data_IF_331501543160
#
_entry.id   IF_331501543160
#
_cell.length_a   1.000
_cell.length_b   1.000
_cell.length_c   1.000
_cell.angle_alpha   90.00
_cell.angle_beta   90.00
_cell.angle_gamma   90.00
#
_symmetry.space_group_name_H-M   'P 1'
#
loop_
_entity.id
_entity.type
_entity.pdbx_description
1 polymer ?
#
# COMPACT_ATOMS: atom_id res chain seq x y z
N UNK A 1 -67.51 -75.12 -42.06
CA UNK A 1 -66.23 -75.90 -41.46
C UNK A 1 -65.25 -75.14 -40.65
N UNK A 2 -65.16 -75.67 -39.89
CA UNK A 2 -64.60 -75.11 -38.74
C UNK A 2 -63.23 -74.00 -38.78
N UNK A 3 -63.52 -73.08 -37.91
CA UNK A 3 -62.45 -71.86 -37.98
C UNK A 3 -61.30 -72.53 -36.57
N UNK A 4 -60.14 -72.97 -36.49
CA UNK A 4 -59.22 -73.02 -35.81
C UNK A 4 -58.29 -72.14 -35.35
N UNK A 5 -58.62 -71.03 -34.29
CA UNK A 5 -58.31 -70.06 -33.90
C UNK A 5 -56.87 -70.52 -33.22
N UNK A 6 -55.89 -70.39 -33.43
CA UNK A 6 -54.59 -70.58 -32.69
C UNK A 6 -54.86 -69.12 -31.79
N UNK A 7 -54.85 -69.46 -30.08
CA UNK A 7 -54.18 -68.87 -29.29
C UNK A 7 -52.61 -68.33 -29.33
N UNK A 8 -52.94 -66.65 -29.60
CA UNK A 8 -51.78 -66.35 -29.26
C UNK A 8 -51.49 -65.71 -27.62
N UNK A 9 -50.59 -66.32 -26.89
CA UNK A 9 -49.97 -66.31 -25.66
C UNK A 9 -48.75 -64.63 -25.82
N UNK A 10 -49.18 -63.85 -25.43
CA UNK A 10 -48.12 -62.42 -25.26
C UNK A 10 -47.09 -63.25 -24.41
N UNK A 11 -45.65 -62.37 -24.74
CA UNK A 11 -44.45 -62.77 -23.97
C UNK A 11 -44.91 -61.66 -23.23
N UNK A 12 -44.67 -62.12 -21.65
CA UNK A 12 -44.02 -61.37 -20.46
C UNK A 12 -42.61 -60.71 -20.63
N UNK A 13 -42.60 -59.47 -21.21
CA UNK A 13 -41.02 -58.61 -21.43
C UNK A 13 -40.81 -58.06 -20.12
N UNK A 14 -40.15 -58.56 -19.04
CA UNK A 14 -39.83 -57.58 -17.65
C UNK A 14 -39.61 -56.12 -18.27
N UNK A 15 -39.69 -54.94 -17.48
CA UNK A 15 -38.90 -53.86 -17.78
C UNK A 15 -38.03 -53.66 -17.13
N UNK A 16 -36.84 -54.04 -17.66
CA UNK A 16 -34.83 -53.34 -17.41
C UNK A 16 -35.37 -52.31 -16.45
N UNK A 17 -35.01 -52.79 -15.03
CA UNK A 17 -34.82 -51.70 -13.96
C UNK A 17 -33.73 -50.75 -14.72
N UNK A 18 -33.96 -48.85 -14.69
CA UNK A 18 -32.98 -48.61 -14.19
C UNK A 18 -32.34 -48.59 -13.13
N UNK A 19 -30.85 -48.64 -13.78
CA UNK A 19 -29.48 -48.66 -12.53
C UNK A 19 -29.19 -47.47 -12.09
N UNK A 20 -29.27 -46.52 -12.00
CA UNK A 20 -28.43 -44.99 -12.15
C UNK A 20 -26.99 -45.45 -10.70
N UNK A 21 -26.36 -44.93 -11.12
CA UNK A 21 -24.50 -45.00 -10.68
C UNK A 21 -24.32 -43.78 -10.39
N UNK A 22 -24.45 -42.91 -8.92
CA UNK A 22 -23.99 -41.96 -8.99
C UNK A 22 -22.21 -41.87 -8.83
N UNK A 23 -21.35 -40.79 -9.37
CA UNK A 23 -20.27 -40.27 -9.35
C UNK A 23 -20.50 -38.88 -8.89
N UNK A 24 -19.83 -39.29 -7.05
CA UNK A 24 -18.91 -37.70 -7.03
C UNK A 24 -17.78 -37.44 -7.10
N UNK A 25 -17.60 -36.28 -7.31
CA UNK A 25 -15.82 -35.54 -7.80
C UNK A 25 -16.17 -34.66 -6.16
N UNK A 26 -15.01 -34.92 -5.65
CA UNK A 26 -14.63 -33.68 -4.66
C UNK A 26 -13.20 -33.45 -4.58
N UNK A 27 -13.01 -32.06 -4.42
CA UNK A 27 -11.70 -31.17 -4.55
C UNK A 27 -11.21 -31.87 -3.22
N UNK A 28 -9.75 -31.66 -3.57
CA UNK A 28 -9.04 -31.43 -2.49
C UNK A 28 -8.80 -30.89 -1.60
N UNK A 29 -8.40 -30.90 -0.26
CA UNK A 29 -8.21 -29.72 0.61
C UNK A 29 -6.98 -28.66 0.46
N UNK A 30 -6.92 -27.71 0.45
CA UNK A 30 -6.17 -26.70 -0.13
C UNK A 30 -6.12 -25.64 1.53
N UNK A 31 -4.82 -25.13 2.18
CA UNK A 31 -5.14 -23.93 2.49
C UNK A 31 -3.53 -23.09 2.29
N UNK A 32 -3.99 -21.51 3.07
CA UNK A 32 -2.88 -20.32 2.85
C UNK A 32 -2.74 -19.80 4.30
N UNK A 33 -1.48 -19.27 4.18
CA UNK A 33 -1.26 -19.09 5.76
C UNK A 33 0.09 -17.53 5.39
N UNK A 34 -0.31 -16.37 6.16
CA UNK A 34 0.65 -15.59 6.03
C UNK A 34 1.07 -15.28 6.95
N UNK A 35 2.72 -14.88 7.66
CA UNK A 35 3.62 -14.74 8.50
C UNK A 35 2.97 -13.35 8.86
N UNK A 36 2.71 -12.25 8.09
CA UNK A 36 2.09 -11.14 8.77
C UNK A 36 0.53 -11.13 8.16
N UNK A 37 -0.55 -10.65 9.38
CA UNK A 37 -1.39 -10.08 8.63
C UNK A 37 -1.76 -8.41 8.74
N UNK A 38 -0.55 -7.64 9.22
CA UNK A 38 -1.01 -6.37 9.39
C UNK A 38 0.59 -6.09 8.63
N UNK A 39 0.30 -5.04 7.86
CA UNK A 39 1.04 -3.96 7.27
C UNK A 39 0.98 -3.01 7.55
N UNK A 40 2.56 -2.25 8.17
CA UNK A 40 2.46 -0.52 8.59
C UNK A 40 3.61 -0.20 7.81
N UNK A 41 2.86 1.12 6.45
CA UNK A 41 3.82 0.99 6.02
C UNK A 41 4.03 2.91 5.21
N UNK A 42 4.72 3.46 4.85
CA UNK A 42 4.88 4.51 4.48
C UNK A 42 4.96 4.72 2.95
N UNK A 43 4.28 5.90 2.80
CA UNK A 43 3.96 5.81 1.03
C UNK A 43 5.91 5.32 0.40
N UNK A 44 5.88 4.80 -0.58
CA UNK A 44 7.41 4.49 -1.24
C UNK A 44 7.76 3.42 -0.67
N UNK A 45 6.93 2.68 0.20
CA UNK A 45 7.67 1.53 0.47
C UNK A 45 7.28 0.38 0.08
N UNK A 46 8.23 -0.69 0.37
CA UNK A 46 7.65 -2.42 -0.37
C UNK A 46 8.34 -3.04 0.48
N UNK A 47 7.10 -4.27 0.92
CA UNK A 47 7.00 -5.41 1.40
C UNK A 47 6.68 -6.44 0.63
N UNK A 48 7.54 -7.54 1.20
CA UNK A 48 7.02 -9.19 0.49
C UNK A 48 6.18 -9.99 1.28
N UNK A 49 5.06 -10.13 0.71
CA UNK A 49 3.73 -11.09 1.30
C UNK A 49 4.67 -12.49 1.42
N UNK A 50 4.72 -13.10 2.63
CA UNK A 50 5.76 -14.72 2.59
C UNK A 50 4.49 -15.51 2.75
N UNK A 51 3.70 -16.22 1.87
CA UNK A 51 2.60 -16.72 1.92
C UNK A 51 2.92 -18.56 2.12
N UNK A 52 2.50 -19.12 2.48
CA UNK A 52 2.65 -20.86 2.82
C UNK A 52 1.58 -21.57 2.77
N UNK A 53 1.61 -22.50 1.60
CA UNK A 53 0.35 -23.37 1.12
C UNK A 53 0.51 -24.82 2.00
N UNK A 54 -0.65 -25.40 2.23
CA UNK A 54 -0.62 -26.62 2.23
C UNK A 54 -1.96 -27.59 1.30
N UNK A 55 -1.14 -28.26 0.24
CA UNK A 55 -0.35 -28.85 -0.02
C UNK A 55 0.64 -27.46 -0.45
N UNK A 56 2.08 -28.24 -0.21
CA UNK A 56 3.57 -27.09 -0.71
C UNK A 56 3.62 -26.81 -2.29
N UNK A 57 3.67 -25.44 -2.73
CA UNK A 57 3.86 -25.36 -3.90
C UNK A 57 2.75 -24.97 -4.79
N UNK A 58 1.61 -24.83 -4.34
CA UNK A 58 0.23 -23.97 -4.88
C UNK A 58 0.32 -22.42 -5.50
N UNK A 59 -0.23 -22.71 -6.63
CA UNK A 59 -0.02 -20.96 -6.81
C UNK A 59 -1.24 -20.20 -6.35
N UNK A 60 -0.11 -18.76 -5.99
CA UNK A 60 -1.07 -18.03 -4.82
C UNK A 60 -1.25 -17.27 -5.75
N UNK A 61 -2.86 -16.25 -5.58
CA UNK A 61 -2.99 -15.59 -6.19
C UNK A 61 -3.05 -14.39 -4.76
N UNK A 62 -3.33 -12.73 -5.71
CA UNK A 62 -3.30 -11.54 -4.59
C UNK A 62 -4.57 -10.96 -5.16
N UNK A 63 -5.67 -10.49 -4.30
CA UNK A 63 -6.82 -9.67 -4.59
C UNK A 63 -6.73 -8.51 -3.45
N UNK A 64 -6.79 -7.04 -4.82
CA UNK A 64 -6.80 -5.56 -3.70
C UNK A 64 -8.20 -5.23 -3.82
N UNK A 65 -8.56 -4.79 -2.56
CA UNK A 65 -9.53 -3.89 -2.14
C UNK A 65 -9.79 -2.81 -2.93
N UNK A 66 -8.10 -2.29 -2.75
CA UNK A 66 -8.19 -0.66 -2.97
C UNK A 66 -6.62 -0.73 -3.72
N UNK A 67 -6.83 -0.62 -5.05
CA UNK A 67 -5.63 -0.64 -6.19
C UNK A 67 -4.38 1.22 -6.10
N UNK A 68 -5.36 1.54 -5.59
CA UNK A 68 -4.88 3.42 -5.29
C UNK A 68 -3.80 3.45 -4.13
N UNK A 69 -4.08 2.33 -3.12
CA UNK A 69 -3.75 2.69 -2.04
C UNK A 69 -2.39 1.80 -2.31
N UNK A 70 -2.62 0.70 -2.28
CA UNK A 70 -1.13 -0.13 -2.27
C UNK A 70 -1.29 -1.23 -3.50
N UNK A 71 -0.25 -1.78 -4.24
CA UNK A 71 -0.50 -2.75 -5.59
C UNK A 71 0.37 -3.83 -4.65
N UNK A 72 -0.01 -5.05 -5.50
CA UNK A 72 0.80 -6.51 -5.49
C UNK A 72 1.16 -7.28 -6.55
N UNK A 73 2.31 -6.85 -6.21
CA UNK A 73 2.87 -8.28 -7.93
C UNK A 73 2.63 -9.48 -8.04
N UNK A 74 2.69 -9.85 -9.25
CA UNK A 74 2.52 -11.51 -9.15
C UNK A 74 3.69 -12.38 -7.64
N UNK A 75 4.68 -12.21 -7.69
CA UNK A 75 5.64 -12.81 -6.90
C UNK A 75 5.41 -12.33 -4.84
N UNK A 76 4.18 -11.71 -5.24
CA UNK A 76 3.62 -10.71 -3.57
C UNK A 76 4.19 -9.38 -3.04
N UNK A 77 5.09 -9.15 -3.78
CA UNK A 77 5.24 -7.37 -3.28
C UNK A 77 4.50 -6.26 -3.74
N UNK A 78 4.24 -6.05 -2.31
CA UNK A 78 3.41 -5.19 -1.82
C UNK A 78 4.60 -3.81 -2.19
N UNK A 79 3.63 -2.63 -2.70
CA UNK A 79 3.98 -1.25 -2.90
C UNK A 79 3.23 -0.28 -2.43
N UNK A 80 3.54 0.29 -1.73
CA UNK A 80 3.02 1.46 -0.63
C UNK A 80 2.79 3.08 -1.56
N UNK A 81 1.53 3.52 -2.13
CA UNK A 81 1.16 4.44 -3.19
C UNK A 81 0.81 5.51 -2.04
N UNK A 82 -0.73 5.33 -1.68
CA UNK A 82 -1.63 6.61 -1.16
C UNK A 82 -1.83 6.30 0.36
N UNK A 83 -1.58 6.95 0.93
CA UNK A 83 -2.36 6.95 2.59
C UNK A 83 -3.53 6.64 2.33
N UNK A 84 -3.56 5.78 3.25
CA UNK A 84 -5.07 5.01 3.31
C UNK A 84 -5.02 3.75 4.52
N UNK A 85 -6.14 2.96 4.08
CA UNK A 85 -6.19 1.49 4.89
C UNK A 85 -7.01 0.51 4.22
N UNK A 86 -6.40 -0.80 3.47
CA UNK A 86 -7.30 -1.12 2.49
C UNK A 86 -6.51 -2.71 2.95
N UNK A 87 -7.22 -3.78 2.09
CA UNK A 87 -7.83 -5.57 2.23
C UNK A 87 -6.39 -6.10 0.61
N UNK A 88 -5.99 -7.11 1.33
CA UNK A 88 -5.25 -7.94 0.15
C UNK A 88 -5.80 -9.09 0.49
N UNK A 89 -6.18 -10.18 -0.34
CA UNK A 89 -6.94 -11.56 0.10
C UNK A 89 -6.04 -12.04 -0.70
N UNK A 90 -5.60 -12.96 -0.21
CA UNK A 90 -4.24 -14.31 -0.30
C UNK A 90 -5.29 -15.71 -0.24
N UNK A 91 -5.33 -15.97 -2.12
CA UNK A 91 -5.98 -17.02 -2.39
C UNK A 91 -4.72 -18.33 -3.29
N UNK A 92 -5.64 -19.48 -2.88
CA UNK A 92 -5.36 -20.56 -3.37
C UNK A 92 -6.53 -21.12 -3.58
N UNK A 93 -5.90 -22.76 -4.60
CA UNK A 93 -6.74 -23.33 -4.80
C UNK A 93 -8.02 -23.00 -6.42
N UNK A 94 -9.28 -23.32 -6.04
CA UNK A 94 -9.83 -23.23 -7.29
C UNK A 94 -10.09 -23.58 -8.75
N UNK A 95 -8.74 -24.38 -8.61
CA UNK A 95 -8.59 -25.01 -10.09
C UNK A 95 -9.03 -26.08 -10.30
N UNK A 96 -10.01 -26.27 -9.70
CA UNK A 96 -10.67 -27.76 -10.16
C UNK A 96 -9.91 -28.87 -9.54
N UNK A 97 -8.98 -28.63 -8.75
CA UNK A 97 -8.64 -29.77 -8.22
C UNK A 97 -8.42 -29.58 -6.63
N UNK A 98 -8.17 -28.55 -6.10
CA UNK A 98 -8.21 -28.29 -4.89
C UNK A 98 -9.12 -27.02 -4.56
N UNK A 99 -9.75 -27.17 -3.73
CA UNK A 99 -11.27 -26.56 -2.98
C UNK A 99 -10.23 -25.09 -2.76
N UNK A 100 -10.78 -23.69 -2.66
CA UNK A 100 -10.75 -22.39 -2.35
C UNK A 100 -10.52 -22.23 -1.15
N UNK A 101 -9.54 -21.62 -0.79
CA UNK A 101 -8.92 -20.94 0.42
C UNK A 101 -8.12 -19.51 0.19
N UNK A 102 -8.29 -18.90 1.75
CA UNK A 102 -7.99 -17.67 1.63
C UNK A 102 -7.57 -17.30 2.95
N UNK A 103 -6.51 -16.02 3.06
CA UNK A 103 -6.43 -15.61 4.29
C UNK A 103 -6.82 -13.78 3.71
N UNK A 104 -6.52 -13.16 4.65
CA UNK A 104 -6.58 -11.53 4.39
C UNK A 104 -5.16 -10.53 5.27
N UNK A 105 -4.82 -10.08 4.57
CA UNK A 105 -3.55 -9.23 4.55
C UNK A 105 -4.65 -7.50 5.13
N UNK A 106 -4.17 -6.61 5.84
CA UNK A 106 -4.63 -5.59 6.58
C UNK A 106 -3.63 -4.38 5.34
N UNK A 107 -3.29 -3.84 5.01
CA UNK A 107 -2.39 -2.43 5.40
C UNK A 107 -3.17 -1.38 5.00
N UNK A 108 -2.10 -0.79 6.31
CA UNK A 108 -2.27 1.01 6.55
C UNK A 108 -0.81 1.45 6.02
N UNK A 109 -1.08 2.40 4.98
CA UNK A 109 -0.14 3.36 4.14
C UNK A 109 -0.17 4.43 4.75
N UNK A 110 0.69 5.17 5.31
CA UNK A 110 0.81 6.49 5.66
C UNK A 110 2.16 7.75 5.31
N UNK A 111 1.76 9.04 5.52
CA UNK A 111 2.32 9.47 4.87
C UNK A 111 3.62 9.84 5.37
N UNK A 112 4.99 10.25 4.70
CA UNK A 112 6.23 10.04 5.61
C UNK A 112 6.27 11.33 6.33
N UNK A 113 6.78 11.55 7.75
CA UNK A 113 6.63 12.50 8.42
C UNK A 113 7.78 13.88 8.11
N UNK A 114 7.88 14.60 8.12
CA UNK A 114 8.94 15.71 7.81
C UNK A 114 9.58 16.88 8.87
N UNK A 115 11.03 16.66 8.80
CA UNK A 115 11.69 17.53 9.78
C UNK A 115 12.21 19.20 8.69
N UNK A 116 11.59 20.49 9.42
CA UNK A 116 12.29 21.41 9.26
C UNK A 116 13.36 21.87 9.96
N UNK A 117 14.63 22.70 9.38
CA UNK A 117 15.69 23.11 10.13
C UNK A 117 15.88 24.78 9.82
N UNK A 118 16.33 25.14 10.70
CA UNK A 118 16.59 26.70 11.00
C UNK A 118 17.95 26.66 11.16
N UNK A 119 19.26 27.66 10.35
CA UNK A 119 20.08 27.76 10.59
C UNK A 119 20.65 29.32 10.12
N UNK A 120 21.55 29.83 11.05
CA UNK A 120 22.38 31.15 10.36
C UNK A 120 23.22 31.20 9.92
N UNK A 121 23.48 31.74 9.16
CA UNK A 121 25.16 31.66 8.34
C UNK A 121 25.69 33.19 8.20
N UNK A 122 26.48 33.68 9.39
CA UNK A 122 27.18 35.03 9.53
C UNK A 122 28.07 35.32 8.66
N UNK A 123 28.70 34.57 7.42
CA UNK A 123 29.48 35.09 6.39
C UNK A 123 28.51 35.42 5.42
N UNK A 124 27.37 34.59 5.20
CA UNK A 124 26.71 35.28 3.96
C UNK A 124 25.38 35.95 4.41
N UNK A 125 25.51 36.06 5.61
CA UNK A 125 24.08 36.72 5.98
C UNK A 125 22.57 36.43 5.09
N UNK A 126 22.88 34.54 5.83
CA UNK A 126 21.47 34.25 5.00
C UNK A 126 21.06 33.33 6.40
N UNK A 127 19.58 32.94 6.65
CA UNK A 127 18.94 32.43 6.91
C UNK A 127 18.92 31.14 6.45
N UNK A 128 19.56 29.85 6.58
CA UNK A 128 19.44 28.32 5.89
C UNK A 128 18.44 28.20 6.38
N UNK A 129 17.48 27.18 5.68
CA UNK A 129 16.47 26.42 5.88
C UNK A 129 16.52 25.04 5.33
N UNK A 130 16.47 23.90 5.87
CA UNK A 130 16.45 22.49 5.64
C UNK A 130 15.22 22.04 5.46
N UNK A 131 14.47 21.08 4.50
CA UNK A 131 13.33 20.43 4.84
C UNK A 131 13.53 18.66 4.22
N UNK A 132 13.40 18.01 5.62
CA UNK A 132 14.26 16.56 5.21
C UNK A 132 12.47 15.65 5.49
N UNK A 133 13.02 14.24 5.14
CA UNK A 133 11.79 13.77 5.57
C UNK A 133 12.63 13.02 6.71
N UNK A 134 12.01 12.39 7.72
CA UNK A 134 12.24 11.94 9.11
C UNK A 134 13.44 11.10 8.29
N UNK A 135 13.11 10.49 7.81
CA UNK A 135 15.24 9.47 7.27
C UNK A 135 16.06 10.10 6.72
N UNK A 136 16.35 11.76 6.72
CA UNK A 136 17.08 12.33 6.72
C UNK A 136 17.56 12.99 4.72
N UNK A 137 16.11 12.31 4.08
CA UNK A 137 16.37 12.65 2.53
C UNK A 137 15.55 14.04 2.19
N UNK A 138 16.44 14.94 1.73
CA UNK A 138 16.28 16.54 1.54
C UNK A 138 15.22 16.42 0.57
N UNK A 139 14.14 17.43 0.77
CA UNK A 139 12.97 17.11 -0.29
C UNK A 139 13.20 18.29 -1.34
N UNK A 140 13.63 18.27 -1.91
CA UNK A 140 14.01 18.99 -3.84
C UNK A 140 12.95 19.99 -3.79
N UNK A 141 13.02 21.26 -4.46
CA UNK A 141 12.31 21.91 -5.23
C UNK A 141 10.74 22.56 -4.19
N UNK A 142 11.20 22.35 -3.20
CA UNK A 142 9.83 22.03 -2.64
C UNK A 142 9.73 23.74 -1.53
N UNK A 143 8.68 24.32 -1.56
CA UNK A 143 8.18 25.63 -0.94
C UNK A 143 8.35 25.61 0.40
N UNK A 144 9.05 26.39 1.21
CA UNK A 144 9.09 26.31 2.28
C UNK A 144 8.70 27.91 2.96
N UNK A 145 7.44 28.12 3.60
CA UNK A 145 7.22 29.69 3.92
C UNK A 145 8.35 30.08 5.24
N UNK A 146 8.54 30.96 5.36
CA UNK A 146 9.62 31.39 6.71
C UNK A 146 9.11 32.90 6.64
N UNK A 147 8.87 33.09 7.90
CA UNK A 147 8.45 34.26 8.56
C UNK A 147 9.76 35.03 9.41
N UNK A 148 10.11 36.31 9.41
CA UNK A 148 11.24 36.45 10.13
C UNK A 148 10.58 37.94 10.62
N UNK A 149 10.49 38.45 11.97
CA UNK A 149 10.56 39.97 12.30
C UNK A 149 8.76 40.24 11.37
N UNK A 150 7.99 39.62 11.18
CA UNK A 150 6.84 39.64 10.76
C UNK A 150 6.59 39.74 9.35
N UNK A 151 7.57 39.18 8.82
CA UNK A 151 7.78 39.82 7.18
C UNK A 151 7.70 37.89 6.62
N UNK A 152 6.64 37.83 5.63
CA UNK A 152 6.64 36.27 5.08
C UNK A 152 7.59 36.33 3.85
N UNK A 153 8.35 35.37 4.02
CA UNK A 153 8.95 34.71 2.54
C UNK A 153 8.73 33.05 2.40
N UNK A 154 8.54 33.10 1.09
CA UNK A 154 8.93 31.61 0.45
C UNK A 154 10.12 31.49 -0.07
N UNK A 155 10.59 30.14 0.27
CA UNK A 155 12.27 29.64 -0.27
C UNK A 155 11.56 28.57 -0.84
N UNK A 156 12.65 28.26 -2.20
CA UNK A 156 12.70 27.07 -2.64
C UNK A 156 13.68 26.10 -2.29
N UNK A 157 13.39 24.82 -1.79
CA UNK A 157 14.86 23.99 -1.68
C UNK A 157 15.70 23.69 -2.93
N UNK A 158 16.98 23.12 -2.72
CA UNK A 158 17.57 22.68 -3.92
C UNK A 158 17.42 21.06 -3.86
N UNK A 159 18.32 20.58 -4.68
CA UNK A 159 18.76 18.67 -4.58
C UNK A 159 18.91 18.35 -3.38
N UNK A 160 19.44 18.89 -2.21
CA UNK A 160 19.90 18.50 -0.99
C UNK A 160 18.74 18.95 0.30
N UNK A 161 17.66 19.64 -0.39
CA UNK A 161 16.35 19.61 0.81
C UNK A 161 17.21 21.00 1.53
N UNK A 162 17.99 22.19 0.83
CA UNK A 162 18.24 23.25 1.99
C UNK A 162 17.44 24.30 0.87
N UNK A 163 17.32 25.33 1.60
CA UNK A 163 16.86 27.03 1.11
C UNK A 163 17.66 27.98 1.62
N UNK A 164 18.24 29.13 1.17
CA UNK A 164 18.87 29.72 1.86
C UNK A 164 17.65 31.56 1.75
N UNK A 165 17.83 32.45 2.13
CA UNK A 165 17.08 33.46 2.47
C UNK A 165 17.89 34.42 2.65
N UNK A 166 18.51 35.52 2.11
CA UNK A 166 19.31 36.60 2.12
C UNK A 166 19.10 37.52 3.91
N UNK A 167 19.47 37.89 4.59
CA UNK A 167 19.03 38.74 5.40
C UNK A 167 20.03 39.86 5.45
N UNK A 168 20.65 40.27 4.77
CA UNK A 168 21.66 41.51 4.58
C UNK A 168 21.03 42.86 4.99
N UNK A 169 20.06 42.81 4.68
CA UNK A 169 19.05 44.10 4.96
C UNK A 169 18.46 44.23 6.48
N UNK A 170 18.45 43.36 7.19
CA UNK A 170 17.64 43.27 8.57
C UNK A 170 18.88 43.96 9.43
N UNK A 171 18.55 44.54 10.71
CA UNK A 171 19.28 45.00 11.31
C UNK A 171 19.93 44.04 11.95
N UNK A 172 21.15 44.04 12.83
CA UNK A 172 21.75 43.47 13.52
C UNK A 172 21.01 43.05 14.99
N UNK A 173 20.15 42.38 15.12
CA UNK A 173 19.14 41.82 16.48
C UNK A 173 18.82 40.50 16.56
N UNK A 174 18.13 40.22 17.59
CA UNK A 174 17.74 38.65 17.70
C UNK A 174 16.11 38.62 17.31
N UNK A 175 16.04 37.38 16.38
CA UNK A 175 15.05 37.66 15.33
C UNK A 175 14.24 35.89 15.88
N UNK A 176 13.20 35.92 16.12
CA UNK A 176 12.12 35.30 16.25
C UNK A 176 11.85 34.46 14.61
N UNK A 177 12.10 33.10 14.29
CA UNK A 177 12.16 32.68 13.01
C UNK A 177 11.11 31.55 12.85
N UNK A 178 10.16 31.15 12.12
CA UNK A 178 9.13 30.57 11.87
C UNK A 178 9.57 30.08 10.64
N UNK A 179 9.15 28.97 10.49
CA UNK A 179 9.19 28.18 9.30
C UNK A 179 8.20 27.09 8.72
N UNK A 180 7.77 26.78 7.76
CA UNK A 180 6.46 25.67 7.68
C UNK A 180 6.68 25.28 6.56
N UNK A 181 6.43 24.05 6.17
CA UNK A 181 6.26 23.19 5.25
C UNK A 181 4.80 22.71 5.61
N UNK A 182 3.94 23.06 4.46
CA UNK A 182 2.41 22.55 4.25
C UNK A 182 1.95 21.00 4.18
N UNK A 183 3.32 20.09 3.68
CA UNK A 183 3.06 19.02 3.40
C UNK A 183 2.64 18.76 1.73
N UNK A 184 2.42 17.45 1.39
CA UNK A 184 1.74 16.93 0.24
C UNK A 184 0.96 15.63 0.00
N UNK A 185 0.90 15.26 -0.88
CA UNK A 185 0.26 14.06 -0.92
C UNK A 185 1.29 12.81 -0.59
N UNK A 186 2.51 12.90 -0.11
CA UNK A 186 3.48 11.86 0.23
C UNK A 186 4.07 12.14 1.47
N UNK A 187 4.11 13.16 1.67
CA UNK A 187 4.87 14.03 3.39
C UNK A 187 3.53 14.62 3.82
N UNK A 188 4.11 14.59 5.18
CA UNK A 188 3.46 15.10 6.09
C UNK A 188 3.65 16.59 6.62
N UNK A 189 2.90 17.56 6.56
CA UNK A 189 3.08 19.15 7.04
C UNK A 189 4.17 19.04 8.01
N UNK A 190 4.89 20.08 8.25
CA UNK A 190 6.03 20.15 9.49
C UNK A 190 6.43 21.91 10.14
N UNK A 191 6.83 22.16 11.08
CA UNK A 191 7.05 23.80 11.48
C UNK A 191 7.50 23.54 12.37
N UNK A 192 8.79 24.93 12.41
CA UNK A 192 9.86 24.81 13.72
C UNK A 192 9.41 26.55 13.56
N UNK A 193 10.23 26.96 14.93
CA UNK A 193 10.32 28.22 15.34
C UNK A 193 11.58 28.36 16.24
N UNK A 194 12.62 29.06 15.67
CA UNK A 194 13.82 29.31 16.44
C UNK A 194 14.46 30.94 16.68
N UNK A 195 15.08 31.18 17.78
CA UNK A 195 15.60 32.94 17.58
C UNK A 195 17.35 32.40 17.10
N UNK A 196 17.11 33.29 15.80
CA UNK A 196 18.53 33.80 15.30
C UNK A 196 19.05 34.77 15.39
N UNK A 197 20.71 34.87 16.16
CA UNK A 197 20.93 36.11 16.37
C UNK A 197 21.78 36.71 14.97
N UNK A 198 21.37 37.80 14.22
CA UNK A 198 21.94 38.53 13.30
C UNK A 198 23.29 39.59 13.64
N UNK A 199 24.09 39.20 12.64
CA UNK A 199 25.40 40.23 13.87
C UNK A 199 26.07 40.56 11.92
#
# INVERSE_FOLDING_TARGET
MKFISKKFRPLKYYAIGNKTISVTVSLKDASVSVESEILDLNIGDTFTIIATTVPDDLDVTYVLDDSGVVIVDNSGVVTALKEGITSIVVKVGGDGIYAENSTTVTATVNKVDTLVTLSYNASAKEVVVGLYSIDGLGLSSTPVSVNIGGMNYIVKTNSHGMASLSVANLTPSSYVVFASYVGNNRFNPTNTTDEIIIQ
#
